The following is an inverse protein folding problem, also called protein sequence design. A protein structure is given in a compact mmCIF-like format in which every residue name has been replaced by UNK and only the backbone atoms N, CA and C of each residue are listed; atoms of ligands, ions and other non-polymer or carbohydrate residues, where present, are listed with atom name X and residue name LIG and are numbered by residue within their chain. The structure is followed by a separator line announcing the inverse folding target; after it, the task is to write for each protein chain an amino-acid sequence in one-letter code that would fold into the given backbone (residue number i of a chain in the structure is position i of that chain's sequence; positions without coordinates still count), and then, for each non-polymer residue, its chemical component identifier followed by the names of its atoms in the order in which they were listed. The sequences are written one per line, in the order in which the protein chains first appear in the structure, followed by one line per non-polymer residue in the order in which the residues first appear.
data_IF_144703327121
#
_entry.id   IF_144703327121
#
_cell.length_a   1.000
_cell.length_b   1.000
_cell.length_c   1.000
_cell.angle_alpha   90.00
_cell.angle_beta   90.00
_cell.angle_gamma   90.00
#
_symmetry.space_group_name_H-M   'P 1'
#
loop_
_entity.id
_entity.type
_entity.pdbx_description
1 polymer ?
#
# COMPACT_ATOMS: atom_id res chain seq x y z
N UNK A 1 32.11 -5.26 2.86
CA UNK A 1 31.18 -4.78 3.06
C UNK A 1 29.97 -4.18 2.31
N UNK A 2 28.72 -4.43 3.10
CA UNK A 2 27.63 -3.80 2.12
C UNK A 2 27.13 -2.00 2.83
N UNK A 3 26.92 -1.77 2.17
CA UNK A 3 26.56 -0.08 2.62
C UNK A 3 25.10 0.40 2.41
N UNK A 4 24.49 -0.07 1.28
CA UNK A 4 23.39 -0.01 0.64
C UNK A 4 23.00 -1.46 0.11
N UNK A 5 21.50 -1.22 0.29
CA UNK A 5 20.54 -2.26 -0.36
C UNK A 5 19.40 -1.58 -1.52
N UNK A 6 19.50 -1.90 -2.77
CA UNK A 6 18.80 -0.95 -3.43
C UNK A 6 17.94 -2.25 -4.56
N UNK A 7 16.94 -1.91 -4.39
CA UNK A 7 16.35 -3.08 -5.44
C UNK A 7 14.87 -2.56 -6.07
N UNK A 8 14.24 -3.36 -6.95
CA UNK A 8 13.29 -3.11 -8.02
C UNK A 8 12.25 -4.46 -7.57
N UNK A 9 11.70 -4.63 -6.40
CA UNK A 9 11.16 -6.09 -5.78
C UNK A 9 10.07 -5.93 -6.87
N UNK A 10 9.44 -7.66 -7.03
CA UNK A 10 8.19 -8.20 -7.77
C UNK A 10 6.52 -7.11 -7.26
N UNK A 11 5.91 -6.66 -8.28
CA UNK A 11 4.72 -5.72 -7.67
C UNK A 11 3.69 -6.81 -8.30
N UNK A 12 3.17 -7.88 -7.16
CA UNK A 12 1.94 -8.59 -7.63
C UNK A 12 1.08 -7.87 -6.12
N UNK A 13 0.20 -7.89 -6.49
CA UNK A 13 -0.97 -7.23 -5.40
C UNK A 13 -1.63 -8.00 -5.07
N UNK A 14 -2.37 -7.95 -3.70
CA UNK A 14 -2.63 -8.92 -2.24
C UNK A 14 -3.97 -9.69 -3.35
N UNK A 15 -4.78 -8.74 -3.88
CA UNK A 15 -5.96 -9.70 -4.52
C UNK A 15 -5.64 -10.56 -6.41
N UNK A 16 -4.07 -10.29 -6.30
CA UNK A 16 -4.17 -10.69 -7.71
C UNK A 16 -2.90 -12.29 -7.13
N UNK A 17 -2.71 -12.14 -6.28
CA UNK A 17 -2.03 -13.76 -5.92
C UNK A 17 -3.38 -14.68 -5.73
N UNK A 18 -3.23 -15.81 -6.32
CA UNK A 18 -4.12 -16.97 -6.03
C UNK A 18 -3.91 -17.34 -4.67
N UNK A 19 -5.36 -17.97 -4.49
CA UNK A 19 -5.06 -19.07 -2.93
C UNK A 19 -4.44 -20.21 -3.14
N UNK A 20 -3.14 -20.32 -1.97
CA UNK A 20 -1.90 -21.32 -2.36
C UNK A 20 -1.06 -21.22 -3.17
N UNK A 21 -0.92 -19.95 -3.89
CA UNK A 21 0.47 -19.57 -4.36
C UNK A 21 1.36 -19.36 -3.74
N UNK A 22 2.23 -19.75 -4.72
CA UNK A 22 3.56 -19.26 -4.26
C UNK A 22 3.90 -17.98 -3.13
N UNK A 23 3.78 -17.47 -3.97
CA UNK A 23 3.75 -15.72 -3.31
C UNK A 23 2.94 -15.80 -1.94
N UNK A 24 1.79 -16.14 -1.92
CA UNK A 24 0.40 -15.95 -0.86
C UNK A 24 1.27 -17.03 0.18
N UNK A 25 1.60 -18.11 -0.01
CA UNK A 25 2.77 -18.47 1.25
C UNK A 25 4.06 -18.17 1.28
N UNK A 26 4.59 -17.24 1.24
CA UNK A 26 5.65 -16.49 1.07
C UNK A 26 5.42 -15.54 2.34
N UNK A 27 4.34 -14.60 1.53
CA UNK A 27 3.68 -13.76 2.54
C UNK A 27 3.59 -13.83 3.75
N UNK A 28 2.99 -15.32 3.67
CA UNK A 28 2.19 -16.08 5.18
C UNK A 28 3.40 -16.34 6.00
N UNK A 29 4.54 -17.19 5.56
CA UNK A 29 5.62 -17.46 5.91
C UNK A 29 6.36 -16.53 6.62
N UNK A 30 7.02 -15.24 6.11
CA UNK A 30 7.68 -14.42 6.21
C UNK A 30 6.89 -13.41 7.62
N UNK A 31 5.55 -13.31 7.39
CA UNK A 31 4.69 -12.13 8.30
C UNK A 31 4.58 -12.93 9.22
N UNK A 32 4.51 -14.90 9.09
CA UNK A 32 4.00 -15.16 10.09
C UNK A 32 2.18 -15.10 10.94
N UNK A 33 2.05 -15.25 11.64
CA UNK A 33 0.33 -14.98 12.74
C UNK A 33 -0.10 -13.53 12.83
N UNK A 34 0.35 -12.29 11.57
CA UNK A 34 -0.48 -11.63 11.86
C UNK A 34 -1.85 -11.16 11.28
N UNK A 35 -2.46 -10.57 11.81
CA UNK A 35 -3.75 -10.21 11.69
C UNK A 35 -3.53 -9.30 10.34
N UNK A 36 -4.43 -9.95 9.46
CA UNK A 36 -5.01 -9.20 8.06
C UNK A 36 -3.39 -9.28 6.78
N UNK A 37 -2.82 -10.16 7.46
CA UNK A 37 -1.54 -10.62 6.30
C UNK A 37 -2.04 -11.00 5.12
N UNK A 38 -3.02 -11.28 4.58
CA UNK A 38 -3.35 -11.64 3.49
C UNK A 38 -4.26 -10.18 2.59
N UNK A 39 -3.73 -9.43 3.04
CA UNK A 39 -3.67 -7.68 2.56
C UNK A 39 -2.84 -7.34 2.08
N UNK A 40 -1.48 -8.07 2.27
CA UNK A 40 -0.48 -7.47 2.14
C UNK A 40 0.22 -7.98 0.53
N UNK A 41 0.42 -6.78 -0.16
CA UNK A 41 1.50 -7.48 -1.64
C UNK A 41 2.46 -7.96 -1.26
N UNK A 42 3.26 -8.57 -2.53
CA UNK A 42 4.08 -9.64 -2.46
C UNK A 42 5.27 -8.80 -1.78
N UNK A 43 5.21 -7.52 -2.47
CA UNK A 43 6.57 -6.70 -2.25
C UNK A 43 7.12 -6.51 -0.79
N UNK A 44 5.52 -6.56 -0.31
CA UNK A 44 6.27 -6.25 1.32
C UNK A 44 7.13 -7.04 1.89
N UNK A 45 7.38 -8.70 1.50
CA UNK A 45 8.05 -9.35 1.60
C UNK A 45 9.41 -8.72 2.00
N UNK A 46 10.19 -8.06 0.94
CA UNK A 46 11.25 -7.73 0.51
C UNK A 46 11.74 -6.61 1.85
N UNK A 47 10.66 -5.80 2.24
CA UNK A 47 10.29 -4.80 3.16
C UNK A 47 10.92 -5.10 4.66
N UNK A 48 10.21 -6.35 4.70
CA UNK A 48 10.22 -7.08 6.23
C UNK A 48 11.82 -8.03 6.06
N UNK A 49 12.18 -8.65 4.93
CA UNK A 49 13.19 -9.55 4.89
C UNK A 49 14.33 -8.47 5.40
N UNK A 50 14.22 -7.46 4.55
CA UNK A 50 15.73 -6.16 4.61
C UNK A 50 15.86 -5.28 5.63
N UNK A 51 14.80 -5.15 6.41
CA UNK A 51 14.75 -4.41 7.69
C UNK A 51 14.73 -5.57 8.97
N UNK A 52 14.93 -6.94 8.90
CA UNK A 52 15.22 -7.92 9.90
C UNK A 52 17.43 -8.22 9.37
N UNK A 53 17.28 -7.88 8.04
CA UNK A 53 18.92 -7.94 7.82
C UNK A 53 19.58 -6.80 8.48
N UNK A 54 19.30 -5.72 8.47
CA UNK A 54 19.93 -4.42 8.26
C UNK A 54 20.12 -4.13 10.02
N UNK A 55 19.40 -5.18 10.85
CA UNK A 55 19.72 -5.03 12.42
C UNK A 55 21.13 -4.77 13.08
N UNK A 56 21.26 -4.46 13.83
CA UNK A 56 22.08 -3.36 14.11
C UNK A 56 23.24 -2.82 13.25
N UNK A 57 22.89 -2.34 11.89
CA UNK A 57 24.29 -1.96 10.64
C UNK A 57 24.16 -0.27 10.38
N UNK A 58 24.75 0.08 9.93
CA UNK A 58 24.52 1.15 9.53
C UNK A 58 24.42 1.15 8.32
N UNK A 59 23.50 -0.09 7.55
CA UNK A 59 22.83 -0.39 6.02
C UNK A 59 21.74 0.48 6.00
N UNK A 60 21.54 1.28 4.88
CA UNK A 60 20.41 1.82 4.17
C UNK A 60 19.48 0.83 2.84
N UNK A 61 18.01 0.79 3.23
CA UNK A 61 17.77 0.43 2.27
C UNK A 61 17.02 1.41 1.42
N UNK A 62 16.61 1.30 0.12
CA UNK A 62 15.86 1.70 -1.01
C UNK A 62 14.90 1.09 -2.15
N UNK A 63 13.67 0.48 -1.92
CA UNK A 63 13.10 0.43 -3.11
C UNK A 63 11.87 0.31 -3.53
N UNK A 64 12.21 0.70 -4.90
CA UNK A 64 10.72 1.02 -5.63
C UNK A 64 9.85 0.34 -5.09
N UNK A 65 8.60 0.71 -5.33
CA UNK A 65 7.14 -0.72 -4.63
C UNK A 65 5.59 -0.03 -5.37
N UNK A 66 4.94 -0.18 -5.23
CA UNK A 66 3.62 -0.28 -6.06
C UNK A 66 3.10 0.90 -4.42
N UNK A 67 2.08 2.17 -4.37
CA UNK A 67 1.96 3.04 -3.91
C UNK A 67 1.37 2.55 -2.93
N UNK A 68 0.45 1.32 -2.86
CA UNK A 68 -0.82 0.45 -2.30
C UNK A 68 0.05 0.09 -0.51
N UNK A 69 1.52 0.21 -0.85
CA UNK A 69 2.25 0.08 0.63
C UNK A 69 2.20 1.23 1.66
N UNK A 70 1.96 2.03 1.25
CA UNK A 70 1.47 3.30 1.78
C UNK A 70 0.49 4.33 1.90
N UNK A 71 -0.64 3.21 1.84
CA UNK A 71 -1.90 3.67 1.36
C UNK A 71 -2.65 2.73 2.02
N UNK A 72 -4.08 3.09 2.62
CA UNK A 72 -5.44 2.27 3.09
C UNK A 72 -4.82 1.12 4.30
N UNK A 73 -5.33 -0.61 3.88
CA UNK A 73 -5.00 -1.45 5.09
C UNK A 73 -3.45 -1.53 4.80
N UNK A 74 -3.16 -1.27 4.41
CA UNK A 74 -1.20 -2.02 4.00
C UNK A 74 -0.63 -1.03 5.09
N UNK A 75 -0.53 -0.44 5.02
CA UNK A 75 0.08 0.75 6.47
C UNK A 75 -0.09 0.39 7.34
N UNK A 76 -0.91 0.19 8.27
CA UNK A 76 -0.99 -0.38 9.77
C UNK A 76 -0.18 -1.52 9.36
N UNK A 77 -0.80 -2.69 8.75
CA UNK A 77 0.00 -3.97 8.65
C UNK A 77 1.32 -4.19 8.62
N UNK A 78 1.90 -3.16 7.48
CA UNK A 78 3.01 -3.46 7.28
C UNK A 78 4.52 -2.50 8.04
N UNK A 79 3.89 -1.34 8.29
CA UNK A 79 4.70 -0.26 8.89
C UNK A 79 4.88 -0.57 10.06
N UNK A 80 3.15 -1.08 10.77
CA UNK A 80 3.47 -1.05 12.20
C UNK A 80 4.83 -2.36 12.99
N UNK A 81 4.41 -3.36 11.64
CA UNK A 81 5.74 -4.46 12.03
C UNK A 81 7.19 -4.08 12.02
N UNK A 82 7.32 -3.18 10.96
CA UNK A 82 8.69 -2.80 10.66
C UNK A 82 9.17 -1.79 12.16
N UNK A 83 8.17 -0.87 12.22
CA UNK A 83 8.71 0.25 13.64
C UNK A 83 8.82 -0.12 14.31
N UNK A 84 8.03 -1.19 14.63
CA UNK A 84 7.83 -2.32 16.42
C UNK A 84 8.88 -3.28 16.44
N UNK A 85 8.87 -3.78 15.47
CA UNK A 85 9.57 -5.04 15.61
C UNK A 85 11.30 -4.73 15.44
N UNK A 86 11.41 -4.00 14.61
CA UNK A 86 12.64 -3.61 13.57
C UNK A 86 12.94 -2.63 13.86
N UNK A 87 12.92 -1.20 14.52
CA UNK A 87 12.56 -0.17 14.70
C UNK A 87 12.99 0.68 13.38
N UNK A 88 12.52 0.66 12.57
CA UNK A 88 13.05 0.90 11.29
C UNK A 88 12.27 2.43 11.19
N UNK A 89 13.50 3.67 9.90
CA UNK A 89 12.80 4.63 10.20
C UNK A 89 12.70 5.43 8.31
N UNK A 90 12.01 6.13 7.81
CA UNK A 90 11.95 5.77 6.56
C UNK A 90 12.93 7.99 6.80
N UNK A 91 13.87 7.73 5.49
CA UNK A 91 14.74 8.68 5.93
C UNK A 91 14.20 9.38 4.66
N UNK A 92 14.15 9.06 3.50
CA UNK A 92 13.70 9.61 2.26
C UNK A 92 12.97 8.64 1.60
N UNK A 93 11.94 9.68 0.68
CA UNK A 93 10.91 9.07 0.02
C UNK A 93 10.36 9.91 -1.05
N UNK A 94 9.97 9.23 -1.96
CA UNK A 94 9.80 9.86 -3.59
C UNK A 94 8.03 9.20 -3.83
N UNK A 95 7.25 10.52 -3.53
CA UNK A 95 5.49 10.33 -3.50
C UNK A 95 5.29 9.77 -4.37
N UNK A 96 4.16 9.60 -4.55
CA UNK A 96 3.56 8.41 -5.70
C UNK A 96 3.61 9.17 -7.35
N UNK A 97 4.27 8.43 -8.00
CA UNK A 97 4.34 8.70 -9.37
C UNK A 97 4.06 7.27 -10.47
N UNK A 98 3.65 8.22 -11.84
CA UNK A 98 3.20 7.13 -12.68
C UNK A 98 4.39 6.17 -13.45
N UNK A 99 4.69 5.26 -13.25
CA UNK A 99 5.41 4.30 -14.11
C UNK A 99 4.96 4.27 -15.27
N UNK A 100 5.67 4.18 -16.27
CA UNK A 100 5.49 3.50 -17.49
C UNK A 100 6.39 3.20 -18.14
N UNK A 101 6.12 1.85 -18.73
CA UNK A 101 7.20 1.01 -19.56
C UNK A 101 6.25 1.46 -20.90
N UNK A 102 7.98 1.70 -21.71
CA UNK A 102 7.68 1.81 -23.13
C UNK A 102 7.29 1.16 -24.46
N UNK A 103 6.18 0.04 -23.55
CA UNK A 103 5.37 -0.46 -24.25
C UNK A 103 3.97 -0.64 -24.12
N UNK A 104 3.49 0.11 -25.68
CA UNK A 104 2.25 0.38 -25.52
C UNK A 104 1.09 -0.37 -24.92
N UNK A 105 0.93 -1.30 -23.81
CA UNK A 105 -0.10 -2.06 -23.74
C UNK A 105 -0.32 -2.10 -22.52
N UNK A 106 0.89 -1.81 -21.32
CA UNK A 106 0.41 -2.27 -19.91
C UNK A 106 0.02 -0.53 -19.06
N UNK A 107 -1.34 -1.25 -18.62
CA UNK A 107 -1.76 -0.25 -17.52
C UNK A 107 -0.95 0.63 -16.84
N UNK A 108 -0.35 1.34 -16.52
CA UNK A 108 0.38 2.75 -15.86
C UNK A 108 0.32 2.33 -14.17
N UNK A 109 1.52 1.69 -13.91
CA UNK A 109 1.34 1.15 -12.41
C UNK A 109 1.86 2.84 -11.60
N UNK A 110 1.21 3.13 -10.30
CA UNK A 110 1.40 4.37 -9.50
C UNK A 110 2.41 3.17 -8.42
N UNK A 111 3.85 3.83 -8.72
CA UNK A 111 5.13 3.68 -7.62
C UNK A 111 4.96 4.73 -6.78
N UNK A 112 5.86 4.27 -5.65
CA UNK A 112 6.81 5.18 -4.71
C UNK A 112 8.15 4.43 -4.95
N UNK A 113 9.03 5.48 -4.37
CA UNK A 113 10.50 5.39 -4.00
C UNK A 113 10.49 5.22 -2.62
N UNK A 114 10.94 4.43 -1.13
CA UNK A 114 11.14 4.66 -0.45
C UNK A 114 12.50 4.04 0.63
N UNK A 115 13.22 4.83 0.83
CA UNK A 115 14.45 5.08 1.70
C UNK A 115 14.79 4.61 3.41
N UNK A 116 14.83 3.11 3.79
CA UNK A 116 14.96 3.25 5.08
C UNK A 116 15.95 2.99 5.98
N UNK A 117 16.53 2.88 7.03
CA UNK A 117 17.49 2.53 7.87
C UNK A 117 16.99 2.15 9.06
N UNK A 118 17.61 1.64 10.13
CA UNK A 118 17.55 1.27 11.43
C UNK A 118 17.91 2.98 12.13
N UNK A 119 18.63 3.72 11.92
CA UNK A 119 18.74 4.48 12.31
C UNK A 119 17.98 6.10 12.16
N UNK A 120 17.74 6.77 12.90
CA UNK A 120 17.29 7.75 12.46
C UNK A 120 17.68 9.25 11.82
N UNK A 121 17.46 9.87 10.55
CA UNK A 121 18.06 11.03 10.69
C UNK A 121 17.44 12.23 10.79
N UNK A 122 18.12 13.08 11.38
CA UNK A 122 17.44 14.58 11.84
C UNK A 122 16.82 15.28 10.53
N UNK A 123 17.68 15.05 9.03
CA UNK A 123 16.54 15.78 7.98
C UNK A 123 16.29 14.55 6.91
N UNK A 124 15.49 14.92 6.65
CA UNK A 124 14.98 13.99 5.90
C UNK A 124 14.63 14.61 4.27
N UNK A 125 14.29 13.78 3.40
CA UNK A 125 14.50 14.29 2.24
C UNK A 125 13.11 13.94 1.63
N UNK A 126 11.79 14.52 1.25
CA UNK A 126 10.60 13.93 0.45
C UNK A 126 10.60 14.87 0.06
N UNK A 127 10.53 14.09 -1.89
CA UNK A 127 10.42 14.08 -2.80
C UNK A 127 8.85 13.72 -3.59
N UNK A 128 8.08 15.39 -4.64
CA UNK A 128 6.94 15.13 -5.52
C UNK A 128 7.07 15.00 -6.55
N UNK A 129 5.97 14.32 -6.96
CA UNK A 129 6.18 14.24 -8.27
C UNK A 129 6.87 15.27 -8.79
N UNK A 130 6.48 16.40 -9.12
CA UNK A 130 7.18 17.62 -9.63
C UNK A 130 8.67 17.57 -9.72
N UNK A 131 9.36 16.59 -9.39
CA UNK A 131 10.95 16.56 -9.34
C UNK A 131 11.27 17.40 -7.98
N UNK A 132 10.34 18.27 -7.13
CA UNK A 132 10.68 19.35 -6.23
C UNK A 132 11.05 18.69 -5.04
N UNK A 133 11.78 18.86 -4.07
CA UNK A 133 11.70 18.07 -2.72
C UNK A 133 12.10 18.88 -1.32
N UNK A 134 11.87 18.44 -0.37
CA UNK A 134 11.67 19.17 1.02
C UNK A 134 12.33 18.16 1.90
N UNK A 135 13.12 19.28 2.72
CA UNK A 135 13.41 18.84 3.99
C UNK A 135 12.74 18.95 4.79
N UNK A 136 12.41 17.93 5.54
CA UNK A 136 11.31 17.31 6.56
C UNK A 136 11.60 16.95 7.92
N UNK A 137 11.22 16.93 9.81
CA UNK A 137 12.11 16.26 10.33
C UNK A 137 11.24 14.65 10.52
N UNK A 138 10.28 14.56 10.11
CA UNK A 138 9.76 13.11 9.61
C UNK A 138 8.89 12.79 8.61
N UNK A 139 9.35 11.44 8.25
CA UNK A 139 8.17 10.87 6.89
C UNK A 139 7.30 10.10 8.01
N UNK A 140 6.40 10.10 7.30
CA UNK A 140 5.31 9.10 8.06
C UNK A 140 4.95 8.01 6.70
N UNK A 141 4.74 6.66 7.36
CA UNK A 141 4.32 5.61 6.64
C UNK A 141 3.21 6.24 5.50
N UNK A 142 2.48 6.97 5.51
CA UNK A 142 1.96 7.39 4.36
C UNK A 142 2.46 8.82 3.37
N UNK A 143 3.93 8.48 3.45
CA UNK A 143 4.72 9.23 2.78
C UNK A 143 4.22 10.85 2.68
N UNK A 144 3.78 11.41 3.74
CA UNK A 144 3.87 12.76 4.21
C UNK A 144 4.70 13.09 5.34
N UNK A 145 4.56 14.69 5.31
CA UNK A 145 5.44 14.83 6.65
C UNK A 145 4.53 15.07 7.82
N UNK A 146 4.33 14.23 8.96
CA UNK A 146 4.02 14.11 10.05
C UNK A 146 4.39 13.55 10.40
N UNK A 147 4.29 12.91 11.97
CA UNK A 147 3.89 11.69 13.36
C UNK A 147 3.85 10.63 12.74
N UNK A 148 4.05 9.28 13.03
CA UNK A 148 4.36 8.47 12.69
C UNK A 148 2.97 7.73 13.20
N UNK A 149 1.63 8.24 12.53
CA UNK A 149 0.27 7.77 13.00
C UNK A 149 -0.09 6.48 11.91
N UNK A 150 -1.02 5.74 12.33
CA UNK A 150 -1.65 3.96 11.91
C UNK A 150 -2.79 4.63 11.93
N UNK A 151 -3.75 4.90 10.73
CA UNK A 151 -4.91 4.80 10.87
C UNK A 151 -5.42 2.78 10.89
N UNK A 152 -6.12 2.33 11.34
CA UNK A 152 -6.48 1.33 11.63
C UNK A 152 -8.38 1.19 11.54
N UNK A 153 -8.50 0.26 10.52
CA UNK A 153 -9.80 -0.13 9.98
C UNK A 153 -10.76 0.05 11.17
N UNK A 154 -11.57 0.24 11.85
CA UNK A 154 -12.39 0.03 12.74
C UNK A 154 -13.95 -0.23 12.25
N UNK A 155 -14.51 -1.17 13.14
CA UNK A 155 -16.27 -1.86 12.92
C UNK A 155 -16.87 -0.48 13.56
N UNK A 156 -16.70 0.50 14.36
CA UNK A 156 -17.62 1.34 15.29
C UNK A 156 -16.27 2.76 15.06
N UNK A 157 -18.02 3.90 14.82
CA UNK A 157 -17.80 5.04 15.09
C UNK A 157 -16.86 5.30 16.48
N UNK A 158 -15.73 6.54 16.26
CA UNK A 158 -15.25 6.70 17.13
C UNK A 158 -15.64 7.87 18.47
N UNK A 159 -16.78 8.42 17.41
CA UNK A 159 -17.96 9.74 18.16
C UNK A 159 -19.25 9.13 18.46
N UNK A 160 -19.96 7.74 18.32
CA UNK A 160 -21.18 7.68 18.68
C UNK A 160 -22.57 7.32 17.50
N UNK A 161 -21.41 7.69 16.43
CA UNK A 161 -22.11 8.17 14.88
C UNK A 161 -22.75 6.93 14.31
N UNK A 162 -23.89 6.92 13.83
CA UNK A 162 -24.17 5.79 12.60
C UNK A 162 -22.97 5.29 12.21
N UNK A 163 -23.41 3.61 12.25
CA UNK A 163 -22.33 2.87 11.28
C UNK A 163 -22.52 2.91 9.92
N UNK A 164 -21.31 3.43 9.39
CA UNK A 164 -21.29 3.46 7.70
C UNK A 164 -21.48 2.25 7.22
N UNK A 165 -22.75 2.01 6.34
CA UNK A 165 -22.85 0.72 5.68
C UNK A 165 -22.39 0.94 4.20
N UNK A 166 -22.05 -0.10 3.68
CA UNK A 166 -21.35 -0.20 2.17
C UNK A 166 -23.08 0.36 1.05
N UNK A 167 -22.57 1.42 0.12
CA UNK A 167 -24.04 1.47 -0.68
C UNK A 167 -24.12 1.27 -1.71
N UNK A 168 -25.24 0.97 -2.44
CA UNK A 168 -24.90 -0.07 -3.88
C UNK A 168 -23.84 -0.34 -4.60
N UNK A 169 -23.50 -1.13 -4.46
CA UNK A 169 -21.81 -1.91 -4.93
C UNK A 169 -22.53 -2.82 -6.20
N UNK A 170 -23.15 -3.20 -7.09
CA UNK A 170 -23.38 -4.34 -7.81
C UNK A 170 -22.32 -4.78 -8.12
N UNK A 171 -22.51 -6.06 -7.84
CA UNK A 171 -21.78 -7.40 -8.01
C UNK A 171 -21.95 -8.26 -8.61
N UNK A 172 -22.65 -8.36 -9.52
CA UNK A 172 -23.36 -9.38 -10.20
C UNK A 172 -23.16 -9.29 -11.28
N UNK A 173 -22.16 -8.57 -12.20
CA UNK A 173 -21.47 -8.61 -13.17
C UNK A 173 -22.27 -7.95 -14.16
N UNK A 174 -23.07 -7.08 -13.09
CA UNK A 174 -23.63 -5.86 -14.05
C UNK A 174 -25.10 -5.93 -14.30
N UNK A 175 -25.59 -7.42 -13.89
CA UNK A 175 -26.77 -7.84 -14.26
C UNK A 175 -28.26 -7.29 -13.45
N UNK A 176 -27.75 -5.97 -12.78
CA UNK A 176 -28.75 -5.25 -12.01
C UNK A 176 -28.43 -3.81 -12.38
N UNK A 177 -27.43 -3.87 -13.58
CA UNK A 177 -27.48 -1.97 -14.27
C UNK A 177 -28.27 -2.49 -15.38
N UNK A 178 -29.42 -1.72 -15.31
CA UNK A 178 -30.37 -1.76 -16.29
C UNK A 178 -30.02 -0.42 -17.19
N UNK A 179 -29.94 -0.53 -18.30
CA UNK A 179 -29.28 0.51 -19.58
C UNK A 179 -30.74 1.38 -19.72
N UNK A 180 -30.53 2.10 -20.29
CA UNK A 180 -31.42 3.64 -20.38
C UNK A 180 -32.25 2.70 -21.56
N UNK A 181 -32.22 1.88 -22.62
CA UNK A 181 -33.03 1.26 -23.46
C UNK A 181 -33.93 0.19 -22.54
N UNK A 182 -33.39 -0.53 -21.87
CA UNK A 182 -33.87 -1.45 -21.08
C UNK A 182 -35.15 -0.86 -20.49
N UNK A 183 -34.37 0.34 -19.71
CA UNK A 183 -35.36 1.16 -18.14
C UNK A 183 -36.34 1.50 -19.18
N UNK A 184 -36.43 1.94 -20.27
CA UNK A 184 -37.50 2.95 -21.45
C UNK A 184 -38.46 1.28 -21.89
N UNK A 185 -38.03 0.40 -22.02
CA UNK A 185 -39.19 -0.70 -22.21
C UNK A 185 -39.70 -1.28 -20.96
N UNK A 186 -39.20 -1.44 -19.92
CA UNK A 186 -39.55 -1.76 -18.21
C UNK A 186 -41.01 -1.09 -18.29
N UNK A 187 -40.11 0.38 -17.92
CA UNK A 187 -41.34 1.65 -18.39
C UNK A 187 -42.68 1.71 -19.21
N UNK A 188 -42.56 1.13 -19.92
CA UNK A 188 -43.89 0.35 -21.24
C UNK A 188 -44.63 -0.43 -20.42
N UNK A 189 -44.04 -1.46 -20.35
CA UNK A 189 -44.59 -2.77 -19.98
C UNK A 189 -45.18 -2.24 -18.65
N UNK A 190 -44.67 -2.16 -17.52
CA UNK A 190 -44.79 -1.83 -16.27
C UNK A 190 -45.05 -0.41 -15.67
N UNK A 191 -45.73 0.58 -15.80
CA UNK A 191 -45.80 1.91 -16.05
C UNK A 191 -46.21 2.54 -14.64
N UNK A 192 -46.12 1.87 -13.47
CA UNK A 192 -46.09 1.87 -12.00
C UNK A 192 -44.96 1.56 -11.31
N UNK A 193 -44.27 1.14 -11.72
CA UNK A 193 -43.02 0.68 -11.19
C UNK A 193 -42.25 2.67 -11.18
#
# INVERSE_FOLDING_TARGET
EVSYIMGNPPFVGARLMEQGSVQKREVQNIFGKIKDVQDLDYVTCWYKLAAAYIQNTKIQVCFVSTNSICQGSQVPILWNVLYKNYRIHINFAYQTFKWSSESSTQAAVHCVIVGFAQFNRNEKRLFSTEATSKIVSNISPYLVEGSDTFVVAMKESLDGMPKMSFGNQPRDGGNFVIKEEEYQEIMRKEPEL
#
